data_IF_800640060129
#
_entry.id   IF_800640060129
#
_cell.length_a   1.000
_cell.length_b   1.000
_cell.length_c   1.000
_cell.angle_alpha   90.00
_cell.angle_beta   90.00
_cell.angle_gamma   90.00
#
_symmetry.space_group_name_H-M   'P 1'
#
loop_
_entity.id
_entity.type
_entity.pdbx_description
1 polymer ?
#
# COMPACT_ATOMS: atom_id res chain seq x y z
N UNK A 1 53.12 0.39 7.81
CA UNK A 1 52.18 -0.13 8.54
C UNK A 1 51.38 -0.63 7.12
N UNK A 2 51.41 -1.79 6.80
CA UNK A 2 50.58 -2.49 5.33
C UNK A 2 49.06 -2.85 5.90
N UNK A 3 48.22 -2.01 5.78
CA UNK A 3 46.76 -2.55 6.14
C UNK A 3 46.33 -3.76 5.09
N UNK A 4 45.87 -4.60 6.18
CA UNK A 4 45.99 -5.86 5.73
C UNK A 4 43.97 -5.88 5.30
N UNK A 5 43.81 -6.00 3.68
CA UNK A 5 42.25 -6.09 3.85
C UNK A 5 41.72 -7.66 3.88
N UNK A 6 41.26 -8.21 5.37
CA UNK A 6 40.36 -9.00 5.20
C UNK A 6 38.63 -9.15 4.61
N UNK A 7 38.24 -10.64 3.80
CA UNK A 7 37.39 -10.54 3.13
C UNK A 7 37.03 -11.74 4.07
N UNK A 8 35.43 -11.79 4.24
CA UNK A 8 35.13 -12.74 5.33
C UNK A 8 33.68 -13.00 4.90
N UNK A 9 33.22 -14.11 4.60
CA UNK A 9 31.55 -14.16 4.27
C UNK A 9 31.02 -14.03 5.90
N UNK A 10 29.67 -13.32 5.43
CA UNK A 10 28.84 -13.52 7.13
C UNK A 10 28.04 -14.87 6.59
N UNK A 11 28.03 -14.75 8.43
CA UNK A 11 26.53 -16.16 8.46
C UNK A 11 25.64 -16.11 7.71
N UNK A 12 24.82 -16.93 7.49
CA UNK A 12 23.12 -16.52 6.98
C UNK A 12 22.54 -15.68 8.02
N UNK A 13 22.37 -15.93 9.55
CA UNK A 13 22.11 -15.55 10.51
C UNK A 13 22.46 -14.12 10.42
N UNK A 14 23.57 -13.49 10.16
CA UNK A 14 23.93 -12.01 10.58
C UNK A 14 23.96 -11.33 9.22
N UNK A 15 23.27 -11.82 8.07
CA UNK A 15 23.28 -10.93 6.79
C UNK A 15 21.95 -9.95 6.65
N UNK A 16 22.01 -9.33 6.42
CA UNK A 16 20.93 -8.00 6.61
C UNK A 16 19.76 -8.91 5.71
N UNK A 17 18.47 -8.38 6.21
CA UNK A 17 17.60 -9.00 5.30
C UNK A 17 17.19 -8.09 4.22
N UNK A 18 17.00 -8.69 2.51
CA UNK A 18 17.16 -7.61 1.90
C UNK A 18 15.90 -6.83 1.57
N UNK A 19 16.09 -5.71 1.41
CA UNK A 19 15.23 -4.58 1.57
C UNK A 19 14.38 -4.43 0.05
N UNK A 20 13.37 -4.09 -0.18
CA UNK A 20 12.93 -3.54 -1.76
C UNK A 20 12.11 -2.21 -1.22
N UNK A 21 12.26 -1.70 -2.58
CA UNK A 21 11.31 -0.15 -2.47
C UNK A 21 10.51 0.16 -3.47
N UNK A 22 9.54 0.68 -2.88
CA UNK A 22 8.86 1.18 -3.99
C UNK A 22 8.96 2.76 -3.81
N UNK A 23 8.37 3.30 -5.28
CA UNK A 23 8.35 4.68 -5.62
C UNK A 23 7.27 4.83 -6.28
N UNK A 24 6.75 5.90 -6.29
CA UNK A 24 5.69 6.56 -7.03
C UNK A 24 5.21 7.87 -7.14
N UNK A 25 3.97 8.59 -7.15
CA UNK A 25 3.60 9.76 -7.52
C UNK A 25 2.01 9.78 -7.20
N UNK A 26 1.66 9.69 -6.53
CA UNK A 26 -0.22 10.35 -6.23
C UNK A 26 -0.94 11.77 -6.85
N UNK A 27 -1.63 11.98 -7.78
CA UNK A 27 -2.37 12.65 -8.42
C UNK A 27 -3.50 12.87 -8.29
N UNK A 28 -4.80 13.74 -8.66
CA UNK A 28 -5.75 14.10 -8.68
C UNK A 28 -6.07 13.55 -10.15
N UNK A 29 -7.33 12.61 -10.43
CA UNK A 29 -7.29 11.96 -11.52
C UNK A 29 -7.91 12.49 -12.50
N UNK A 30 -8.79 13.99 -12.25
CA UNK A 30 -9.38 14.94 -13.14
C UNK A 30 -8.31 16.31 -13.04
N UNK A 31 -7.31 16.70 -12.47
CA UNK A 31 -6.65 17.71 -12.72
C UNK A 31 -5.38 17.29 -12.87
N UNK A 32 -4.79 16.54 -12.86
CA UNK A 32 -2.95 16.24 -12.36
C UNK A 32 -2.79 16.32 -11.86
N UNK A 33 -2.88 17.06 -10.53
CA UNK A 33 -2.11 18.09 -9.64
C UNK A 33 -1.76 16.83 -8.97
N UNK A 34 -0.88 17.12 -7.95
CA UNK A 34 0.31 15.95 -7.25
C UNK A 34 -0.59 16.26 -5.90
N UNK A 35 -0.98 14.94 -5.31
CA UNK A 35 -1.66 15.03 -3.88
C UNK A 35 -0.19 14.74 -2.83
N UNK A 36 -0.51 15.16 -1.39
CA UNK A 36 0.03 14.63 -0.78
C UNK A 36 -1.06 14.02 0.06
N UNK A 37 -0.97 12.47 -0.24
CA UNK A 37 -1.82 11.42 0.37
C UNK A 37 -0.82 10.84 1.42
N UNK A 38 -1.67 10.30 2.43
CA UNK A 38 -1.38 8.89 3.11
C UNK A 38 -1.64 7.90 2.66
N UNK A 39 -0.33 7.26 2.83
CA UNK A 39 -0.13 5.33 2.90
C UNK A 39 -0.07 4.76 3.54
N UNK A 40 -0.83 3.92 3.77
CA UNK A 40 -1.18 3.13 4.68
C UNK A 40 -0.38 1.55 4.09
N UNK A 41 0.48 1.00 4.63
CA UNK A 41 1.38 -0.63 3.85
C UNK A 41 1.29 -1.37 5.31
N UNK A 42 0.12 -2.48 4.76
CA UNK A 42 -0.04 -3.31 5.61
C UNK A 42 0.64 -5.09 4.78
N UNK A 43 0.84 -6.01 6.03
CA UNK A 43 0.48 -7.03 5.34
C UNK A 43 -0.49 -7.99 5.03
N UNK A 44 -0.53 -8.35 3.90
CA UNK A 44 -1.70 -8.86 3.30
C UNK A 44 -2.29 -10.28 3.92
N UNK A 45 -1.58 -10.88 4.55
CA UNK A 45 -2.16 -12.19 5.40
C UNK A 45 -2.45 -11.99 6.33
N UNK A 46 -1.97 -11.20 7.42
CA UNK A 46 -1.74 -10.63 8.93
C UNK A 46 -3.09 -9.32 8.62
N UNK A 47 -3.04 -8.49 7.94
CA UNK A 47 -3.96 -7.51 7.74
C UNK A 47 -3.11 -6.17 8.85
N UNK A 48 -1.58 -6.73 9.59
CA UNK A 48 -1.67 -5.88 10.26
C UNK A 48 -0.63 -4.43 9.68
N UNK A 49 -0.68 -3.25 9.79
CA UNK A 49 -0.48 -2.17 9.60
C UNK A 49 1.44 -2.61 9.93
N UNK A 50 2.35 -2.31 8.67
CA UNK A 50 3.50 -2.03 9.02
C UNK A 50 3.81 -0.54 8.90
N UNK A 51 3.12 0.38 7.85
CA UNK A 51 3.93 1.55 8.15
C UNK A 51 2.81 2.33 7.71
N UNK A 52 3.19 3.68 8.14
CA UNK A 52 2.05 4.66 7.68
C UNK A 52 3.49 5.72 7.32
N UNK A 53 3.04 6.22 6.11
CA UNK A 53 3.79 7.63 4.95
C UNK A 53 3.20 8.47 4.90
N UNK A 54 3.52 9.70 4.54
CA UNK A 54 3.00 10.74 3.23
C UNK A 54 3.72 10.98 2.19
N UNK A 55 2.85 11.09 1.07
CA UNK A 55 3.49 11.65 -0.29
C UNK A 55 4.05 13.27 0.43
N UNK A 56 5.26 13.73 -0.52
CA UNK A 56 5.42 14.98 -0.30
C UNK A 56 4.33 15.85 -1.05
N UNK A 57 4.95 17.24 -1.27
CA UNK A 57 4.08 18.20 -1.84
C UNK A 57 4.05 17.88 -3.73
N UNK A 58 5.02 17.12 -3.77
CA UNK A 58 4.91 16.67 -5.12
C UNK A 58 4.43 15.48 -5.71
N UNK A 59 3.73 15.06 -4.64
CA UNK A 59 2.62 13.76 -4.53
C UNK A 59 3.88 12.50 -4.68
N UNK A 60 4.89 12.43 -4.64
CA UNK A 60 6.38 11.70 -4.73
C UNK A 60 6.34 10.80 -3.06
N UNK A 61 6.47 9.65 -3.49
CA UNK A 61 6.29 8.76 -2.64
C UNK A 61 7.74 7.53 -2.46
N UNK A 62 8.09 7.08 -0.96
CA UNK A 62 9.23 6.30 -1.10
C UNK A 62 9.07 5.30 0.30
N UNK A 63 8.41 3.86 -0.43
CA UNK A 63 8.56 2.98 0.60
C UNK A 63 9.45 1.86 0.60
N UNK A 64 10.51 1.59 1.55
CA UNK A 64 11.01 0.25 1.91
C UNK A 64 10.52 -0.75 2.85
N UNK A 65 10.73 -2.00 2.27
CA UNK A 65 9.78 -3.16 2.23
C UNK A 65 11.00 -4.53 2.40
N UNK A 66 10.88 -5.03 3.36
CA UNK A 66 11.72 -7.00 3.04
C UNK A 66 10.45 -7.40 2.22
N UNK A 67 11.88 -8.35 1.34
CA UNK A 67 11.64 -9.49 0.50
C UNK A 67 10.49 -10.52 1.17
N UNK A 68 10.36 -11.21 0.60
CA UNK A 68 9.60 -12.63 0.71
C UNK A 68 8.07 -12.28 1.69
N UNK A 69 7.44 -11.38 1.43
CA UNK A 69 5.87 -11.14 2.04
C UNK A 69 5.09 -10.89 0.54
N UNK A 70 4.09 -10.80 1.37
CA UNK A 70 2.69 -10.21 -0.04
C UNK A 70 2.08 -9.04 1.29
N UNK A 71 1.74 -7.33 0.48
CA UNK A 71 1.33 -6.59 0.97
C UNK A 71 0.27 -6.12 0.24
N UNK A 72 -0.15 -5.33 1.22
CA UNK A 72 -1.75 -4.60 0.70
C UNK A 72 -0.90 -2.73 1.41
N UNK A 73 -1.36 -2.05 -0.09
CA UNK A 73 -0.61 -0.79 -0.06
C UNK A 73 -2.47 0.19 -0.12
N UNK A 74 -2.71 0.76 0.90
CA UNK A 74 -3.69 1.24 0.78
C UNK A 74 -3.26 3.29 0.86
N UNK A 75 -3.78 3.56 -0.37
CA UNK A 75 -3.52 5.51 -0.60
C UNK A 75 -5.18 6.46 -0.14
N UNK A 76 -4.86 7.48 0.42
CA UNK A 76 -6.23 7.68 1.21
C UNK A 76 -5.83 9.25 0.84
N UNK A 77 -7.13 10.29 1.01
CA UNK A 77 -6.82 11.66 1.34
C UNK A 77 -8.28 11.95 1.16
N UNK A 78 -8.58 12.73 1.96
CA UNK A 78 -9.65 13.45 2.89
C UNK A 78 -10.29 13.90 1.59
N UNK A 79 -11.78 13.89 0.66
CA UNK A 79 -12.76 14.52 -0.04
C UNK A 79 -11.86 13.43 -1.52
N UNK A 80 -11.50 12.42 -1.63
CA UNK A 80 -11.23 11.27 -2.30
C UNK A 80 -11.38 9.57 -2.07
N UNK A 81 -11.81 9.08 -3.59
CA UNK A 81 -12.08 7.85 -2.99
C UNK A 81 -10.43 6.99 -2.83
N UNK A 82 -10.19 6.22 -1.64
CA UNK A 82 -9.12 5.20 -1.69
C UNK A 82 -8.90 4.41 -2.88
N UNK A 83 -7.85 4.00 -2.64
CA UNK A 83 -6.80 2.97 -3.50
C UNK A 83 -6.19 2.00 -3.16
N UNK A 84 -6.67 0.73 -3.01
CA UNK A 84 -5.53 -0.03 -2.61
C UNK A 84 -4.39 -0.94 -3.51
N UNK A 85 -3.67 -1.34 -3.55
CA UNK A 85 -2.92 -1.88 -4.62
C UNK A 85 -2.07 -3.49 -3.51
N UNK A 86 -2.56 -4.32 -3.85
CA UNK A 86 -1.92 -5.62 -3.54
C UNK A 86 -0.52 -5.99 -4.21
N UNK A 87 0.55 -6.37 -4.00
CA UNK A 87 1.77 -6.75 -4.60
C UNK A 87 2.50 -7.96 -3.72
N UNK A 88 3.23 -8.79 -4.05
CA UNK A 88 3.93 -10.11 -4.00
C UNK A 88 5.37 -9.74 -4.17
N UNK A 89 6.42 -9.30 -2.88
CA UNK A 89 7.80 -8.96 -2.91
C UNK A 89 8.21 -10.26 -2.81
N UNK A 90 8.71 -10.99 -3.78
CA UNK A 90 9.26 -12.07 -4.05
C UNK A 90 11.52 -11.94 -4.05
N UNK A 91 11.95 -12.68 -3.11
CA UNK A 91 13.41 -12.48 -3.15
C UNK A 91 14.19 -13.04 -4.42
N UNK A 92 14.19 -11.89 -5.17
CA UNK A 92 14.97 -12.19 -6.85
C UNK A 92 15.85 -11.65 -6.70
N UNK A 93 17.45 -11.99 -6.83
CA UNK A 93 18.67 -11.27 -6.80
C UNK A 93 18.86 -10.01 -8.06
N UNK A 94 17.81 -10.18 -8.59
CA UNK A 94 17.77 -8.89 -9.91
C UNK A 94 16.34 -8.10 -9.26
N UNK A 95 16.25 -7.78 -8.15
CA UNK A 95 15.20 -6.69 -7.74
C UNK A 95 15.22 -5.21 -8.23
N UNK A 96 13.98 -5.34 -9.49
CA UNK A 96 14.40 -3.70 -9.80
C UNK A 96 13.09 -2.98 -8.93
N UNK A 97 13.68 -1.60 -8.31
CA UNK A 97 12.09 -0.46 -7.39
C UNK A 97 11.10 -1.02 -8.61
N UNK A 98 9.86 -0.88 -7.60
CA UNK A 98 8.33 -1.23 -8.71
C UNK A 98 8.01 0.58 -8.42
N UNK A 99 7.96 0.99 -9.67
CA UNK A 99 7.24 2.64 -9.99
C UNK A 99 5.78 2.26 -9.53
N UNK A 100 5.14 2.81 -9.27
CA UNK A 100 3.44 2.79 -8.56
C UNK A 100 2.80 4.07 -8.39
N UNK A 101 2.45 4.73 -10.05
CA UNK A 101 2.07 5.88 -9.67
C UNK A 101 0.34 5.67 -9.41
N UNK A 102 0.01 6.68 -8.82
CA UNK A 102 -1.65 6.52 -8.70
C UNK A 102 -2.74 7.88 -8.74
N UNK A 103 -3.54 7.64 -9.64
CA UNK A 103 -4.57 8.84 -9.64
C UNK A 103 -5.81 8.75 -8.69
N UNK A 104 -5.64 9.30 -7.56
CA UNK A 104 -6.64 9.39 -6.65
C UNK A 104 -8.19 9.75 -7.52
N UNK A 105 -9.03 8.85 -7.23
CA UNK A 105 -10.47 9.84 -7.74
C UNK A 105 -11.11 10.79 -7.01
N UNK A 106 -11.97 12.12 -7.21
CA UNK A 106 -12.45 12.87 -6.53
C UNK A 106 -13.77 12.30 -5.60
N UNK A 107 -14.27 12.50 -4.53
CA UNK A 107 -15.82 11.86 -3.99
C UNK A 107 -16.49 13.05 -4.82
N UNK A 108 -16.82 12.27 -5.90
CA UNK A 108 -18.65 13.50 -6.73
C UNK A 108 -19.53 12.70 -6.62
N UNK A 109 -20.55 13.54 -6.60
CA UNK A 109 -22.02 13.18 -6.58
C UNK A 109 -22.27 12.13 -7.79
N UNK A 110 -22.94 11.13 -7.42
CA UNK A 110 -22.89 9.53 -8.20
C UNK A 110 -21.44 8.85 -8.64
N UNK A 111 -20.77 9.09 -8.02
CA UNK A 111 -19.79 7.94 -8.36
C UNK A 111 -19.89 6.83 -7.85
N UNK A 112 -19.35 5.53 -7.98
CA UNK A 112 -19.30 4.43 -7.66
C UNK A 112 -17.31 3.91 -7.39
N UNK A 113 -17.69 3.14 -6.47
CA UNK A 113 -16.13 2.02 -6.50
C UNK A 113 -16.18 0.86 -6.44
N UNK A 114 -15.48 0.42 -7.07
CA UNK A 114 -15.29 -1.18 -6.58
C UNK A 114 -14.38 -2.04 -5.52
N UNK A 115 -14.71 -2.49 -4.72
CA UNK A 115 -14.01 -2.77 -4.06
C UNK A 115 -13.43 -4.38 -4.52
N UNK A 116 -12.03 -4.23 -4.95
CA UNK A 116 -11.36 -5.17 -5.55
C UNK A 116 -10.77 -6.37 -4.81
N UNK A 117 -10.57 -6.22 -3.29
CA UNK A 117 -10.19 -7.21 -2.23
C UNK A 117 -10.84 -7.68 -0.93
N UNK A 118 -12.00 -7.85 -1.24
CA UNK A 118 -13.40 -8.29 -0.32
C UNK A 118 -13.32 -9.90 -1.10
N UNK A 119 -12.09 -10.81 -0.36
CA UNK A 119 -12.17 -12.06 -0.27
C UNK A 119 -13.37 -12.66 0.78
N UNK A 120 -14.01 -14.01 0.90
CA UNK A 120 -14.71 -15.04 1.60
C UNK A 120 -13.82 -16.53 1.60
N UNK A 121 -13.80 -16.92 3.02
CA UNK A 121 -12.76 -17.70 3.30
C UNK A 121 -12.94 -19.08 2.24
N UNK A 122 -12.47 -19.97 1.95
CA UNK A 122 -12.86 -21.08 0.82
C UNK A 122 -14.08 -21.83 2.03
N UNK A 123 -15.41 -21.96 1.08
CA UNK A 123 -16.43 -22.55 1.73
C UNK A 123 -17.09 -21.71 3.30
N UNK A 124 -16.89 -20.92 3.59
CA UNK A 124 -17.63 -19.82 4.64
C UNK A 124 -17.33 -18.81 4.12
N UNK A 125 -18.50 -18.29 5.02
CA UNK A 125 -19.27 -16.80 4.81
C UNK A 125 -18.84 -16.07 5.60
N UNK A 126 -17.38 -15.89 6.46
CA UNK A 126 -16.55 -15.10 6.80
C UNK A 126 -15.63 -14.62 5.92
N UNK A 127 -15.45 -13.37 6.58
CA UNK A 127 -14.45 -12.68 5.42
C UNK A 127 -12.73 -12.91 6.08
N UNK A 128 -11.64 -13.04 4.57
CA UNK A 128 -10.84 -12.83 5.07
C UNK A 128 -9.89 -11.67 5.87
N UNK A 129 -9.27 -11.58 6.34
CA UNK A 129 -8.38 -10.79 6.93
C UNK A 129 -7.80 -9.38 6.43
N UNK A 130 -7.41 -9.64 5.02
CA UNK A 130 -7.02 -9.09 4.05
C UNK A 130 -8.23 -7.74 3.51
N UNK A 131 -9.60 -9.01 3.49
CA UNK A 131 -10.79 -8.05 3.24
C UNK A 131 -11.39 -6.67 4.33
N UNK A 132 -10.70 -7.39 5.72
CA UNK A 132 -10.99 -6.50 6.81
C UNK A 132 -10.43 -5.08 6.63
N UNK A 133 -9.47 -4.93 5.90
CA UNK A 133 -8.60 -4.22 5.93
C UNK A 133 -9.35 -2.82 5.02
N UNK A 134 -9.61 -3.90 4.11
CA UNK A 134 -10.36 -2.84 3.09
C UNK A 134 -11.58 -1.98 3.58
N UNK A 135 -12.19 -3.14 4.15
CA UNK A 135 -14.01 -2.87 5.10
C UNK A 135 -13.61 -1.43 6.02
N UNK A 136 -12.17 -1.96 6.75
CA UNK A 136 -12.42 -0.33 7.85
C UNK A 136 -11.60 0.67 7.09
N UNK A 137 -10.84 0.62 5.71
CA UNK A 137 -10.32 1.47 4.96
C UNK A 137 -11.85 2.45 4.69
N UNK A 138 -13.02 1.61 4.20
CA UNK A 138 -14.17 2.29 4.04
C UNK A 138 -15.18 2.73 5.06
N UNK A 139 -14.82 2.42 5.89
CA UNK A 139 -15.66 2.69 7.60
C UNK A 139 -14.70 4.01 7.84
N UNK A 140 -13.85 4.24 7.70
CA UNK A 140 -12.73 5.42 7.88
C UNK A 140 -12.95 6.20 6.85
N UNK A 141 -13.26 6.11 5.44
CA UNK A 141 -14.06 6.77 4.45
C UNK A 141 -15.30 7.41 4.71
N UNK A 142 -16.34 6.70 5.13
CA UNK A 142 -17.65 6.88 5.51
C UNK A 142 -17.85 7.89 6.80
N UNK A 143 -16.57 7.44 8.16
CA UNK A 143 -16.91 8.37 8.99
C UNK A 143 -16.24 9.96 8.82
N UNK A 144 -15.55 9.64 7.89
CA UNK A 144 -14.58 11.82 7.30
C UNK A 144 -15.76 11.95 6.77
N UNK A 145 -16.20 11.28 6.07
CA UNK A 145 -17.92 12.11 5.38
C UNK A 145 -18.87 11.69 5.24
N UNK A 146 -19.41 11.94 6.43
CA UNK A 146 -21.05 11.43 7.06
C UNK A 146 -21.73 12.20 6.25
N UNK A 147 -22.34 12.83 5.48
CA UNK A 147 -22.88 13.23 4.20
C UNK A 147 -22.93 12.37 3.02
N UNK A 148 -21.92 11.42 2.97
CA UNK A 148 -22.13 10.35 2.08
C UNK A 148 -23.09 9.26 2.08
N UNK A 149 -24.06 9.19 1.34
CA UNK A 149 -24.73 7.98 0.97
C UNK A 149 -24.86 6.83 0.12
N UNK A 150 -24.08 5.87 0.54
CA UNK A 150 -24.01 4.62 -0.22
C UNK A 150 -25.13 3.59 -0.15
N UNK A 151 -24.75 3.36 -1.33
CA UNK A 151 -25.33 1.63 -2.09
C UNK A 151 -24.66 0.99 -2.16
N UNK A 152 -25.69 -0.22 -1.96
CA UNK A 152 -24.56 -1.96 -1.87
C UNK A 152 -24.94 -2.41 -2.28
N UNK A 153 -24.32 -2.58 -4.12
CA UNK A 153 -24.69 -3.55 -4.94
C UNK A 153 -24.28 -4.65 -5.44
#
# INVERSE_FOLDING_TARGET
GDMDLYRFELPKHARPTPTYWIRGQVTDQQTDKPISAQLNLMDAISGNLITTIRADEKGDYLVTLPVGKNYLLTIRQPGYFFHTESFSMQATLDAVPKQLDVSLRPLITNSSMVLDHIYFQTNRANLADSSRAELLTLAELLRENPTLVVEIG
#
